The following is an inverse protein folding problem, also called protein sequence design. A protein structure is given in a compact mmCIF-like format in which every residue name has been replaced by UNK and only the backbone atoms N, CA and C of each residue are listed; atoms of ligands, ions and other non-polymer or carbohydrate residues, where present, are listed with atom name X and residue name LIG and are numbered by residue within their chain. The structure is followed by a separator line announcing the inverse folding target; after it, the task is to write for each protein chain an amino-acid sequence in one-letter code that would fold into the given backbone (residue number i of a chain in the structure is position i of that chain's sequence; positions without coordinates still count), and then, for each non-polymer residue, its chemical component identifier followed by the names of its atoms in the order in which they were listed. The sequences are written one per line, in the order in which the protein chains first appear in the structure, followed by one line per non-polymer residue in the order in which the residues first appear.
data_IF_704806168255
#
_entry.id   IF_704806168255
#
_cell.length_a   1.000
_cell.length_b   1.000
_cell.length_c   1.000
_cell.angle_alpha   90.00
_cell.angle_beta   90.00
_cell.angle_gamma   90.00
#
_symmetry.space_group_name_H-M   'P 1'
#
loop_
_entity.id
_entity.type
_entity.pdbx_description
1 polymer ?
#
# COMPACT_ATOMS: atom_id res chain seq x y z
N UNK A 1 0.73 -17.98 7.10
CA UNK A 1 1.89 -17.27 5.93
C UNK A 1 1.15 -15.84 5.19
N UNK A 2 1.14 -14.84 5.82
CA UNK A 2 0.86 -13.82 5.31
C UNK A 2 2.04 -13.04 5.08
N UNK A 3 3.17 -12.43 5.64
CA UNK A 3 4.17 -11.89 5.73
C UNK A 3 5.03 -11.89 4.87
N UNK A 4 5.34 -13.00 3.90
CA UNK A 4 6.27 -12.98 2.70
C UNK A 4 4.96 -12.16 1.92
N UNK A 5 3.93 -12.84 1.54
CA UNK A 5 3.09 -11.71 0.72
C UNK A 5 3.15 -10.37 0.95
N UNK A 6 3.32 -10.19 1.88
CA UNK A 6 3.12 -8.28 2.61
C UNK A 6 4.67 -7.71 2.13
N UNK A 7 5.20 -8.50 2.56
CA UNK A 7 6.88 -8.22 1.94
C UNK A 7 7.24 -8.18 0.00
N UNK A 8 6.49 -9.45 -0.47
CA UNK A 8 6.87 -8.97 -1.95
C UNK A 8 5.88 -7.48 -2.55
N UNK A 9 4.58 -7.32 -1.47
CA UNK A 9 3.80 -6.51 -1.85
C UNK A 9 4.12 -5.08 -1.65
N UNK A 10 5.13 -5.45 -0.61
CA UNK A 10 5.74 -4.04 -0.04
C UNK A 10 6.84 -3.39 -1.03
N UNK A 11 7.70 -4.23 -1.59
CA UNK A 11 8.82 -3.95 -2.36
C UNK A 11 8.10 -3.60 -3.84
N UNK A 12 6.99 -3.97 -4.21
CA UNK A 12 6.07 -3.64 -5.24
C UNK A 12 5.47 -2.33 -5.50
N UNK A 13 4.86 -2.39 -4.32
CA UNK A 13 4.21 -1.02 -4.08
C UNK A 13 5.39 0.42 -3.96
N UNK A 14 6.56 0.27 -3.38
CA UNK A 14 7.70 1.13 -3.43
C UNK A 14 8.25 2.07 -4.91
N UNK A 15 8.60 0.58 -5.42
CA UNK A 15 8.41 0.71 -6.83
C UNK A 15 7.86 1.58 -7.77
N UNK A 16 6.48 0.96 -7.36
CA UNK A 16 5.39 1.49 -7.99
C UNK A 16 5.46 2.97 -7.93
N UNK A 17 5.47 3.51 -6.31
CA UNK A 17 5.59 4.82 -6.15
C UNK A 17 6.33 5.91 -6.61
N UNK A 18 7.74 5.76 -6.32
CA UNK A 18 8.80 5.82 -7.48
C UNK A 18 8.49 6.61 -8.81
N UNK A 19 7.99 4.91 -9.39
CA UNK A 19 7.98 5.36 -10.93
C UNK A 19 6.37 6.49 -11.20
N UNK A 20 5.31 6.29 -10.00
CA UNK A 20 4.40 6.96 -10.11
C UNK A 20 4.80 8.41 -9.64
N UNK A 21 5.72 9.24 -8.90
CA UNK A 21 6.36 10.27 -8.81
C UNK A 21 7.29 10.66 -9.92
N UNK A 22 7.72 10.06 -10.67
CA UNK A 22 8.86 10.24 -11.97
C UNK A 22 7.56 10.70 -13.32
N UNK A 23 7.10 9.68 -13.53
CA UNK A 23 6.08 9.97 -14.74
C UNK A 23 5.42 11.01 -14.33
N UNK A 24 4.56 11.35 -12.84
CA UNK A 24 3.28 12.14 -12.98
C UNK A 24 3.96 13.34 -11.76
N UNK A 25 5.02 14.19 -11.66
CA UNK A 25 5.53 14.71 -10.68
C UNK A 25 4.11 15.43 -10.00
N UNK A 26 3.97 16.57 -9.65
CA UNK A 26 2.83 17.04 -8.95
C UNK A 26 1.56 16.56 -9.86
N UNK A 27 1.32 15.88 -10.83
CA UNK A 27 0.67 15.93 -11.29
C UNK A 27 -0.69 14.61 -10.56
N UNK A 28 -2.07 14.64 -10.80
CA UNK A 28 -3.09 13.36 -10.33
C UNK A 28 -3.45 12.70 -11.05
N UNK A 29 -1.99 11.52 -10.34
CA UNK A 29 -2.13 9.99 -10.35
C UNK A 29 -3.89 9.68 -10.12
N UNK A 30 -4.55 9.63 -11.12
CA UNK A 30 -6.36 9.10 -11.52
C UNK A 30 -6.36 7.70 -10.87
N UNK A 31 -5.04 6.88 -10.96
CA UNK A 31 -4.85 5.62 -10.78
C UNK A 31 -4.72 5.27 -9.76
N UNK A 32 -3.91 5.66 -8.68
CA UNK A 32 -3.51 5.29 -7.54
C UNK A 32 -4.47 4.84 -6.65
N UNK A 33 -5.36 5.08 -6.39
CA UNK A 33 -6.53 4.36 -5.47
C UNK A 33 -7.07 3.39 -5.66
N UNK A 34 -6.96 2.85 -7.33
CA UNK A 34 -7.15 1.78 -7.65
C UNK A 34 -5.99 0.65 -7.24
N UNK A 35 -4.44 1.11 -7.67
CA UNK A 35 -3.61 0.27 -7.66
C UNK A 35 -3.47 0.21 -6.07
N UNK A 36 -3.71 1.11 -5.24
CA UNK A 36 -3.19 0.74 -3.35
C UNK A 36 -4.29 -0.37 -3.21
N UNK A 37 -5.59 -0.57 -3.50
CA UNK A 37 -6.72 -1.31 -3.18
C UNK A 37 -6.10 -3.04 -3.73
N UNK A 38 -5.55 -3.03 -5.22
CA UNK A 38 -4.86 -4.16 -5.71
C UNK A 38 -3.31 -4.80 -4.79
N UNK A 39 -2.72 -3.95 -4.27
CA UNK A 39 -1.64 -4.13 -3.55
C UNK A 39 -2.02 -4.60 -1.94
N UNK A 40 -2.64 -3.38 -1.43
CA UNK A 40 -3.64 -4.51 -0.37
C UNK A 40 -4.19 -5.61 -0.66
N UNK A 41 -4.66 -5.99 -1.62
CA UNK A 41 -5.91 -7.13 -1.70
C UNK A 41 -4.70 -8.86 -1.31
N UNK A 42 -5.95 -9.45 -0.39
CA UNK A 42 -5.55 -10.49 0.38
C UNK A 42 -4.56 -10.45 1.18
N UNK A 43 -4.15 -9.75 1.70
CA UNK A 43 -3.53 -9.46 3.00
C UNK A 43 -4.69 -9.54 3.96
N UNK A 44 -4.72 -10.06 5.43
CA UNK A 44 -5.58 -9.90 6.24
C UNK A 44 -5.12 -8.25 7.34
N UNK A 45 -6.50 -7.46 7.54
CA UNK A 45 -6.83 -6.75 7.87
C UNK A 45 -6.99 -5.25 6.74
N UNK A 46 -6.85 -5.70 5.25
CA UNK A 46 -7.25 -4.89 4.08
C UNK A 46 -8.25 -4.03 4.30
N UNK A 47 -9.49 -5.17 4.75
CA UNK A 47 -10.83 -3.78 4.31
C UNK A 47 -10.81 -3.50 5.17
N UNK A 48 -10.32 -3.19 6.35
CA UNK A 48 -10.65 -2.06 7.14
C UNK A 48 -9.87 -0.54 7.11
N UNK A 49 -8.66 -1.49 6.49
CA UNK A 49 -7.64 -0.54 5.93
C UNK A 49 -7.97 0.12 4.85
N UNK A 50 -8.83 -0.16 3.63
CA UNK A 50 -9.44 0.52 2.64
C UNK A 50 -10.56 1.04 2.87
N UNK A 51 -11.34 1.38 3.42
CA UNK A 51 -12.19 2.39 4.62
C UNK A 51 -11.83 3.61 4.52
N UNK A 52 -10.44 3.78 5.52
CA UNK A 52 -9.45 4.62 5.41
C UNK A 52 -9.02 4.95 3.94
N UNK A 53 -9.12 4.86 3.40
CA UNK A 53 -8.48 5.12 1.73
C UNK A 53 -9.84 6.17 0.89
N UNK A 54 -10.25 5.48 1.22
CA UNK A 54 -11.63 6.32 0.74
C UNK A 54 -11.96 7.89 0.56
N UNK A 55 -11.21 7.92 2.14
CA UNK A 55 -11.23 9.20 3.00
C UNK A 55 -10.11 10.49 2.27
N UNK A 56 -9.00 9.30 2.10
CA UNK A 56 -7.82 10.39 1.69
C UNK A 56 -7.77 10.76 0.51
N UNK A 57 -7.68 12.21 0.33
CA UNK A 57 -7.09 13.07 -0.78
C UNK A 57 -6.24 13.45 -1.52
N UNK A 58 -5.09 13.22 -0.55
CA UNK A 58 -3.46 13.65 -1.16
C UNK A 58 -3.26 12.24 -1.58
N UNK A 59 -2.37 12.41 -3.07
CA UNK A 59 -1.45 10.90 -3.03
C UNK A 59 -0.46 11.07 -2.08
N UNK A 60 0.32 11.37 -1.31
CA UNK A 60 1.38 11.18 -0.83
C UNK A 60 0.49 10.60 0.39
N UNK A 61 -0.04 11.35 1.20
CA UNK A 61 -1.29 10.10 2.81
C UNK A 61 -1.67 8.83 2.09
N UNK A 62 -1.37 8.40 0.78
CA UNK A 62 -2.35 7.36 0.31
C UNK A 62 -0.90 6.88 0.03
N UNK A 63 0.21 7.45 -0.17
CA UNK A 63 1.19 6.03 -0.73
C UNK A 63 1.72 5.79 0.51
N UNK A 64 1.45 6.64 1.81
CA UNK A 64 2.15 6.40 3.35
C UNK A 64 1.31 5.51 3.76
N UNK A 65 0.02 5.71 3.67
CA UNK A 65 -0.73 5.40 4.54
C UNK A 65 -0.64 3.66 4.11
N UNK A 66 -0.33 3.22 2.88
CA UNK A 66 -0.44 1.68 2.11
C UNK A 66 1.27 1.03 2.52
N UNK A 67 2.78 1.93 2.48
CA UNK A 67 3.41 1.40 2.89
C UNK A 67 3.25 0.90 4.05
N UNK A 68 2.72 2.14 5.58
CA UNK A 68 2.95 1.53 6.58
C UNK A 68 1.87 0.02 6.87
N UNK A 69 0.72 0.17 6.13
CA UNK A 69 -0.26 -1.40 6.47
C UNK A 69 0.69 -2.56 6.04
N UNK A 70 1.55 -2.22 5.10
CA UNK A 70 2.33 -3.46 4.52
C UNK A 70 3.23 -3.91 4.88
N UNK A 71 4.22 -2.43 5.63
CA UNK A 71 5.31 -2.91 6.72
C UNK A 71 4.52 -3.58 7.80
N UNK A 72 3.68 -3.06 8.16
CA UNK A 72 2.56 -4.08 9.84
C UNK A 72 2.45 -5.34 9.16
N UNK A 73 1.90 -5.17 8.26
CA UNK A 73 1.50 -6.81 7.91
C UNK A 73 3.14 -8.11 7.53
N UNK A 74 3.30 -7.39 6.89
CA UNK A 74 5.21 -7.74 7.24
C UNK A 74 5.41 -8.44 8.63
N UNK A 75 5.72 -7.56 9.25
CA UNK A 75 5.95 -7.64 10.70
C UNK A 75 5.63 -8.68 11.34
N UNK A 76 3.83 -8.11 11.18
CA UNK A 76 3.34 -9.19 12.39
C UNK A 76 3.07 -10.57 11.65
N UNK A 77 4.22 -10.94 10.86
CA UNK A 77 4.17 -12.36 10.44
C UNK A 77 5.25 -12.50 11.48
N UNK A 78 6.09 -12.02 12.26
CA UNK A 78 7.12 -12.17 12.72
C UNK A 78 7.14 -12.65 14.38
N UNK A 79 5.85 -12.00 15.06
CA UNK A 79 6.12 -12.83 16.22
C UNK A 79 4.76 -13.93 16.72
N UNK A 80 4.94 -14.85 15.71
CA UNK A 80 4.25 -16.55 15.88
C UNK A 80 5.57 -16.84 15.45
N UNK A 81 5.96 -16.79 16.98
CA UNK A 81 7.20 -18.06 17.18
C UNK A 81 7.30 -18.88 18.20
#
# INVERSE_FOLDING_TARGET
PGGERAAIKLWAWRRYCELAEEAYGDGRNNHLKRHAISFTKGIAGASKMRIRLHSTLEAKDLMHTVDEFLETSMLGSSIIV
#
